data_IF_171414715068
#
_entry.id   IF_171414715068
#
_cell.length_a   1.000
_cell.length_b   1.000
_cell.length_c   1.000
_cell.angle_alpha   90.00
_cell.angle_beta   90.00
_cell.angle_gamma   90.00
#
_symmetry.space_group_name_H-M   'P 1'
#
loop_
_entity.id
_entity.type
_entity.pdbx_description
1 polymer ?
#
# COMPACT_ATOMS: atom_id res chain seq x y z
N UNK A 1 9.47 -15.45 -22.59
CA UNK A 1 8.73 -16.06 -20.96
C UNK A 1 9.11 -15.73 -19.74
N UNK A 2 9.81 -14.16 -19.42
CA UNK A 2 10.70 -14.19 -18.37
C UNK A 2 9.73 -13.20 -17.22
N UNK A 3 8.83 -12.40 -17.61
CA UNK A 3 8.36 -11.33 -16.60
C UNK A 3 7.47 -11.73 -15.52
N UNK A 4 7.00 -12.84 -15.39
CA UNK A 4 5.97 -12.78 -14.27
C UNK A 4 6.13 -13.23 -13.04
N UNK A 5 7.54 -12.92 -12.38
CA UNK A 5 8.73 -13.61 -11.46
C UNK A 5 8.72 -12.09 -10.35
N UNK A 6 8.60 -10.71 -11.08
CA UNK A 6 8.78 -9.56 -10.53
C UNK A 6 8.20 -8.95 -9.48
N UNK A 7 6.63 -9.44 -9.40
CA UNK A 7 5.24 -9.07 -9.32
C UNK A 7 5.10 -9.54 -8.08
N UNK A 8 5.02 -10.93 -7.55
CA UNK A 8 5.32 -11.56 -6.66
C UNK A 8 6.37 -11.86 -5.58
N UNK A 9 7.77 -11.10 -5.88
CA UNK A 9 8.42 -10.53 -4.95
C UNK A 9 8.22 -10.00 -3.87
N UNK A 10 8.93 -10.22 -2.67
CA UNK A 10 9.23 -9.37 -1.40
C UNK A 10 10.64 -9.08 -1.18
N UNK A 11 10.63 -7.99 -0.47
CA UNK A 11 11.77 -7.72 -0.25
C UNK A 11 11.90 -6.81 1.09
N UNK A 12 12.88 -6.94 1.88
CA UNK A 12 13.08 -6.36 3.11
C UNK A 12 12.40 -7.13 4.18
N UNK A 13 13.03 -7.15 5.66
CA UNK A 13 13.05 -7.77 6.73
C UNK A 13 11.28 -7.21 7.17
N UNK A 14 10.89 -5.59 7.29
CA UNK A 14 9.84 -5.43 7.59
C UNK A 14 8.64 -5.90 6.89
N UNK A 15 8.99 -5.66 5.54
CA UNK A 15 8.15 -6.15 4.38
C UNK A 15 7.25 -7.72 4.39
N UNK A 16 8.67 -8.67 5.07
CA UNK A 16 8.09 -10.05 5.14
C UNK A 16 7.61 -10.52 6.55
N UNK A 17 8.60 -9.90 7.83
CA UNK A 17 7.53 -9.70 8.46
C UNK A 17 5.90 -9.15 8.99
N UNK A 18 5.58 -8.38 8.26
CA UNK A 18 4.11 -8.01 8.19
C UNK A 18 3.75 -9.32 7.15
N UNK A 19 4.05 -9.49 6.06
CA UNK A 19 3.57 -11.23 5.74
C UNK A 19 3.14 -12.17 6.43
N UNK A 20 4.26 -12.34 7.22
CA UNK A 20 4.33 -13.76 8.38
C UNK A 20 3.22 -13.30 9.62
N UNK A 21 2.65 -11.76 9.58
CA UNK A 21 1.76 -11.80 10.61
C UNK A 21 0.63 -11.66 9.98
N UNK A 22 0.01 -11.15 8.76
CA UNK A 22 -1.15 -10.91 8.40
C UNK A 22 -2.16 -12.29 7.63
N UNK A 23 -0.72 -12.31 6.31
CA UNK A 23 -1.18 -13.79 5.30
C UNK A 23 0.17 -14.92 5.17
N UNK A 24 0.64 -15.45 6.41
CA UNK A 24 1.31 -16.73 5.98
C UNK A 24 0.76 -17.11 5.30
N UNK A 25 -0.16 -18.10 5.01
CA UNK A 25 -0.32 -19.14 4.10
C UNK A 25 -0.25 -18.32 2.58
N UNK A 26 -0.16 -17.16 2.59
CA UNK A 26 0.47 -16.33 1.17
C UNK A 26 1.65 -16.52 0.30
N UNK A 27 2.44 -17.12 1.54
CA UNK A 27 4.06 -16.81 1.43
C UNK A 27 4.56 -18.20 0.81
N UNK A 28 5.18 -18.50 -0.43
CA UNK A 28 5.43 -19.49 -1.10
C UNK A 28 6.65 -19.96 -0.33
N UNK A 29 7.29 -19.12 -0.20
CA UNK A 29 8.50 -19.28 0.34
C UNK A 29 9.65 -18.37 0.92
N UNK A 30 10.55 -17.84 1.74
CA UNK A 30 11.57 -16.82 2.48
C UNK A 30 13.05 -17.53 1.87
N UNK A 31 14.03 -16.73 1.57
CA UNK A 31 14.81 -16.76 1.08
C UNK A 31 15.87 -15.63 2.37
N UNK A 32 16.80 -16.14 3.02
CA UNK A 32 17.25 -15.39 3.97
C UNK A 32 19.23 -15.08 3.24
N UNK A 33 20.11 -14.25 3.39
CA UNK A 33 21.38 -14.57 3.10
C UNK A 33 21.84 -14.96 3.70
N UNK A 34 22.63 -16.26 3.29
CA UNK A 34 23.17 -16.80 3.44
C UNK A 34 24.34 -16.57 5.21
N UNK A 35 25.15 -15.61 4.74
CA UNK A 35 25.88 -15.22 5.68
C UNK A 35 25.75 -14.43 6.61
N UNK A 36 24.07 -14.20 6.63
CA UNK A 36 23.69 -13.28 7.66
C UNK A 36 22.89 -14.05 9.02
N UNK A 37 23.66 -13.59 10.34
CA UNK A 37 23.24 -14.38 11.53
C UNK A 37 23.01 -13.80 12.69
N UNK A 38 22.25 -12.28 12.11
CA UNK A 38 22.29 -11.50 13.29
C UNK A 38 20.49 -12.11 13.87
N UNK A 39 20.36 -11.25 14.89
CA UNK A 39 19.53 -11.89 15.56
C UNK A 39 18.06 -11.31 14.33
N UNK A 40 17.88 -10.37 14.25
CA UNK A 40 16.59 -9.82 13.33
C UNK A 40 16.73 -11.09 12.14
N UNK A 41 17.31 -11.78 11.66
CA UNK A 41 17.34 -13.06 10.71
C UNK A 41 17.22 -14.05 11.49
N UNK A 42 17.83 -14.45 12.16
CA UNK A 42 17.45 -15.81 13.43
C UNK A 42 15.77 -15.59 13.90
N UNK A 43 15.25 -14.51 14.00
CA UNK A 43 14.06 -14.04 14.59
C UNK A 43 12.80 -14.63 13.82
N UNK A 44 13.41 -13.73 12.09
CA UNK A 44 12.27 -13.92 10.97
C UNK A 44 12.62 -15.52 10.61
N UNK A 45 13.75 -16.18 10.47
CA UNK A 45 13.46 -17.42 10.32
C UNK A 45 12.44 -18.22 11.78
N UNK A 46 12.73 -18.18 12.87
CA UNK A 46 12.18 -18.71 13.82
C UNK A 46 10.42 -18.66 13.71
N UNK A 47 10.37 -16.95 13.63
CA UNK A 47 8.72 -16.78 13.19
C UNK A 47 8.51 -17.49 11.75
N UNK A 48 9.07 -17.86 10.85
CA UNK A 48 8.69 -18.24 9.88
C UNK A 48 8.72 -20.22 9.94
N UNK A 49 9.04 -20.50 10.43
CA UNK A 49 9.33 -22.07 10.79
C UNK A 49 8.00 -22.11 12.00
N UNK A 50 7.79 -21.51 13.09
CA UNK A 50 6.53 -21.71 13.64
C UNK A 50 5.59 -21.64 13.09
N UNK A 51 5.44 -20.34 11.57
CA UNK A 51 3.69 -20.37 10.69
C UNK A 51 3.82 -21.41 10.00
N UNK A 52 4.83 -22.56 9.88
CA UNK A 52 5.38 -23.69 8.96
C UNK A 52 5.66 -22.75 7.37
N UNK A 53 5.91 -21.94 7.49
CA UNK A 53 6.58 -21.53 6.39
C UNK A 53 7.90 -21.75 5.81
N UNK A 54 8.47 -22.32 4.22
CA UNK A 54 9.34 -22.41 4.03
C UNK A 54 10.65 -21.71 4.17
N UNK A 55 11.68 -21.27 4.50
CA UNK A 55 13.04 -20.81 5.07
C UNK A 55 14.32 -21.47 3.93
N UNK A 56 14.95 -21.01 2.69
CA UNK A 56 16.33 -21.00 2.69
C UNK A 56 17.18 -20.04 2.44
N UNK A 57 18.42 -20.25 2.79
CA UNK A 57 19.55 -19.73 2.86
C UNK A 57 20.02 -19.47 1.62
N UNK A 58 20.38 -18.22 1.01
CA UNK A 58 20.73 -18.12 -0.57
C UNK A 58 21.48 -17.02 -0.37
N UNK A 59 22.80 -17.70 -1.17
CA UNK A 59 24.16 -17.21 -0.91
C UNK A 59 24.71 -15.88 -2.22
N UNK A 60 23.32 -15.88 -2.90
CA UNK A 60 23.24 -14.57 -4.04
C UNK A 60 22.87 -13.25 -3.34
N UNK A 61 22.06 -13.16 -2.44
CA UNK A 61 21.28 -12.56 -1.40
C UNK A 61 22.53 -11.69 -0.60
N UNK A 62 22.31 -10.87 -0.14
CA UNK A 62 23.88 -10.32 0.53
C UNK A 62 23.12 -9.12 1.94
N UNK A 63 22.18 -8.60 2.05
CA UNK A 63 21.66 -7.54 2.98
C UNK A 63 20.20 -7.70 3.45
N UNK A 64 19.43 -8.35 2.07
CA UNK A 64 17.71 -8.48 2.78
C UNK A 64 17.35 -9.97 2.31
N UNK A 65 16.35 -10.20 3.30
CA UNK A 65 15.63 -11.18 2.46
C UNK A 65 14.57 -10.96 1.64
N UNK A 66 14.22 -12.05 1.14
CA UNK A 66 13.35 -11.97 -0.11
C UNK A 66 12.08 -13.12 0.00
N UNK A 67 10.86 -12.79 -0.12
CA UNK A 67 9.81 -13.51 -0.52
C UNK A 67 9.26 -13.62 -1.12
N UNK A 68 8.72 -15.06 -2.07
CA UNK A 68 7.80 -15.72 -2.89
C UNK A 68 6.50 -15.72 -2.42
N UNK A 69 5.73 -14.84 -3.09
CA UNK A 69 4.61 -15.08 -2.86
C UNK A 69 3.41 -15.94 -3.61
N UNK A 70 2.42 -17.13 -3.39
CA UNK A 70 1.73 -17.43 -4.08
C UNK A 70 0.90 -17.38 -5.02
N UNK A 71 0.15 -15.96 -5.30
CA UNK A 71 -0.70 -14.70 -5.48
C UNK A 71 -0.40 -13.68 -5.08
N UNK A 72 -0.42 -12.67 -6.41
CA UNK A 72 -0.50 -11.09 -6.16
C UNK A 72 -2.05 -10.82 -5.89
N UNK A 73 -2.08 -9.85 -4.88
CA UNK A 73 -3.29 -9.53 -5.19
C UNK A 73 -3.43 -8.36 -5.46
N UNK A 74 -4.50 -7.87 -6.68
CA UNK A 74 -4.38 -6.63 -7.49
C UNK A 74 -6.35 -6.20 -7.05
N UNK A 75 -6.44 -5.44 -5.93
CA UNK A 75 -7.91 -5.20 -5.35
C UNK A 75 -8.59 -3.87 -6.63
N UNK A 76 -9.60 -4.25 -7.22
CA UNK A 76 -10.03 -3.44 -8.26
C UNK A 76 -10.70 -2.28 -7.80
N UNK A 77 -11.86 -1.55 -8.20
CA UNK A 77 -12.92 -0.54 -7.58
C UNK A 77 -14.21 -1.24 -7.52
N UNK A 78 -14.34 -2.42 -7.59
CA UNK A 78 -15.11 -3.66 -7.28
C UNK A 78 -15.07 -4.33 -5.68
N UNK A 79 -13.74 -4.51 -5.75
CA UNK A 79 -13.33 -4.62 -4.26
C UNK A 79 -13.33 -3.50 -3.29
N UNK A 80 -12.98 -2.55 -3.93
CA UNK A 80 -13.40 -1.07 -3.21
C UNK A 80 -14.16 -1.05 -2.56
N UNK A 81 -15.45 -1.12 -3.61
CA UNK A 81 -16.79 -1.20 -3.41
C UNK A 81 -17.14 -1.78 -1.89
N UNK A 82 -17.25 -3.13 -2.40
CA UNK A 82 -17.62 -4.55 -1.13
C UNK A 82 -16.58 -4.31 0.10
N UNK A 83 -15.12 -3.71 -0.23
CA UNK A 83 -14.43 -3.64 1.22
C UNK A 83 -14.80 -2.30 1.63
N UNK A 84 -15.48 -1.36 1.50
CA UNK A 84 -16.13 -0.60 2.11
C UNK A 84 -17.30 -1.07 2.47
N UNK A 85 -18.15 -1.24 2.15
CA UNK A 85 -19.69 -2.27 3.08
C UNK A 85 -19.38 -3.07 3.98
N UNK A 86 -17.84 -3.29 4.32
CA UNK A 86 -17.20 -4.74 5.26
C UNK A 86 -16.85 -3.30 6.32
N UNK A 87 -16.72 -1.84 6.22
CA UNK A 87 -16.25 -1.23 7.25
C UNK A 87 -16.67 -0.46 8.67
N UNK A 88 -16.17 -1.31 9.69
CA UNK A 88 -17.11 -0.84 11.00
C UNK A 88 -16.70 0.26 11.73
N UNK A 89 -15.59 0.91 11.16
CA UNK A 89 -15.50 2.45 11.76
C UNK A 89 -16.76 3.24 11.38
N UNK A 90 -16.96 4.34 12.38
CA UNK A 90 -18.04 4.96 12.48
C UNK A 90 -17.78 6.44 11.33
N UNK A 91 -16.31 6.83 10.97
CA UNK A 91 -15.60 7.78 10.51
C UNK A 91 -14.37 7.03 10.06
N UNK A 92 -14.61 6.20 8.50
CA UNK A 92 -13.23 5.73 7.68
C UNK A 92 -12.62 6.70 6.78
N UNK A 93 -11.73 6.96 7.20
CA UNK A 93 -10.11 7.97 5.91
C UNK A 93 -9.77 6.77 4.92
N UNK A 94 -10.17 6.96 3.96
CA UNK A 94 -9.54 6.54 2.54
C UNK A 94 -8.09 7.83 2.20
N UNK A 95 -7.36 7.27 1.84
CA UNK A 95 -6.14 8.14 1.26
C UNK A 95 -5.85 8.07 -0.54
N UNK A 96 -6.59 8.96 -0.56
CA UNK A 96 -6.23 9.03 -2.72
C UNK A 96 -5.49 9.44 -3.11
N UNK A 97 -4.43 8.54 -4.04
CA UNK A 97 -3.00 9.39 -4.63
C UNK A 97 -3.35 9.71 -6.26
N UNK A 98 -3.02 10.70 -6.53
CA UNK A 98 -3.67 11.12 -8.17
C UNK A 98 -2.29 11.67 -8.76
N UNK A 99 -1.89 11.34 -9.63
CA UNK A 99 -0.73 12.00 -9.95
C UNK A 99 0.66 11.65 -9.50
N UNK A 100 0.84 10.75 -8.54
CA UNK A 100 2.29 10.65 -7.90
C UNK A 100 3.11 9.39 -8.63
N UNK A 101 3.82 9.66 -9.36
CA UNK A 101 4.44 9.28 -10.48
C UNK A 101 5.70 8.58 -10.21
N UNK A 102 6.39 9.24 -9.11
CA UNK A 102 7.89 8.81 -8.79
C UNK A 102 7.44 7.27 -7.92
N UNK A 103 8.01 6.87 -7.58
CA UNK A 103 7.61 5.05 -6.59
C UNK A 103 8.11 5.33 -5.80
N UNK A 104 9.30 6.54 -4.82
CA UNK A 104 9.93 6.89 -3.98
C UNK A 104 8.38 8.03 -2.42
N UNK A 105 7.94 8.35 -3.65
CA UNK A 105 6.72 9.30 -2.74
C UNK A 105 5.35 8.52 -2.43
N UNK A 106 5.16 7.64 -3.88
CA UNK A 106 4.01 6.81 -3.71
C UNK A 106 4.18 5.69 -2.28
N UNK A 107 5.98 5.55 -2.55
CA UNK A 107 6.13 4.50 -1.39
C UNK A 107 6.03 5.25 0.05
N UNK A 108 6.45 6.69 0.58
CA UNK A 108 6.05 6.92 1.46
C UNK A 108 4.98 7.76 1.78
N UNK A 109 3.68 7.81 1.05
CA UNK A 109 2.92 7.73 1.28
C UNK A 109 2.18 6.59 2.06
N UNK A 110 2.33 5.45 1.30
CA UNK A 110 1.43 4.36 1.49
C UNK A 110 2.47 3.89 2.89
N UNK A 111 3.71 4.44 3.33
CA UNK A 111 3.97 4.11 4.72
C UNK A 111 3.21 5.20 5.72
N UNK A 112 3.20 6.27 5.49
CA UNK A 112 2.32 7.07 6.22
C UNK A 112 0.71 6.46 6.64
N UNK A 113 0.26 6.39 5.62
CA UNK A 113 -0.96 5.96 5.46
C UNK A 113 -1.28 4.98 6.57
N UNK A 114 -0.83 3.34 5.84
CA UNK A 114 -0.69 2.24 7.00
C UNK A 114 -0.54 2.78 8.28
N UNK A 115 0.64 4.06 8.91
CA UNK A 115 1.14 4.10 9.92
C UNK A 115 -0.37 4.85 10.97
N UNK A 116 -0.85 6.18 9.81
CA UNK A 116 -2.22 6.68 10.55
C UNK A 116 -3.43 5.68 10.34
N UNK A 117 -3.52 4.18 10.30
CA UNK A 117 -4.31 3.20 10.28
C UNK A 117 -5.47 3.69 9.84
N UNK A 118 -5.44 4.81 8.31
CA UNK A 118 -6.43 4.71 7.37
C UNK A 118 -6.89 3.70 6.39
N UNK A 119 -8.10 3.85 6.42
CA UNK A 119 -9.62 2.60 5.81
C UNK A 119 -8.91 1.56 4.60
N UNK A 120 -7.87 2.63 3.83
CA UNK A 120 -7.24 2.09 2.89
C UNK A 120 -6.95 3.23 1.85
N UNK A 121 -5.97 2.79 0.71
CA UNK A 121 -5.08 3.77 -0.21
C UNK A 121 -5.89 3.21 -1.73
N UNK A 122 -6.51 4.20 -2.34
CA UNK A 122 -6.65 4.38 -3.55
C UNK A 122 -5.72 5.19 -5.18
N UNK A 123 -5.48 4.43 -5.45
CA UNK A 123 -4.46 4.98 -6.71
C UNK A 123 -5.18 4.97 -7.81
N UNK A 124 -4.77 5.49 -8.86
CA UNK A 124 -5.03 5.94 -9.85
C UNK A 124 -3.77 4.90 -10.89
N UNK A 125 -4.82 3.48 -12.06
CA UNK A 125 -4.10 3.43 -12.89
C UNK A 125 -2.50 4.09 -13.74
N UNK A 126 -3.33 4.82 -14.37
CA UNK A 126 -2.88 5.74 -15.41
C UNK A 126 -1.81 7.13 -15.11
N UNK A 127 -1.92 7.20 -13.57
CA UNK A 127 -1.21 8.70 -13.34
C UNK A 127 -0.56 8.47 -12.28
N UNK A 128 -0.27 6.83 -11.96
CA UNK A 128 0.46 6.76 -10.95
C UNK A 128 1.77 5.80 -10.75
N UNK A 129 2.39 5.84 -10.16
CA UNK A 129 3.81 4.81 -10.37
C UNK A 129 3.09 3.25 -9.86
N UNK A 130 3.22 2.62 -10.58
CA UNK A 130 2.51 1.37 -9.98
C UNK A 130 3.29 0.33 -8.79
N UNK A 131 2.87 -0.39 -8.18
CA UNK A 131 3.19 -0.81 -7.27
C UNK A 131 4.49 -1.64 -7.07
N UNK A 132 5.56 -1.05 -7.40
CA UNK A 132 6.88 -2.15 -8.19
C UNK A 132 7.81 -2.67 -6.64
N UNK A 133 8.48 -3.24 -6.56
CA UNK A 133 9.93 -3.59 -5.82
C UNK A 133 10.12 -2.50 -4.56
N UNK A 134 10.83 -1.22 -5.60
CA UNK A 134 11.08 -0.17 -4.79
C UNK A 134 9.59 0.95 -3.86
N UNK A 135 8.68 1.04 -4.36
CA UNK A 135 7.66 1.51 -3.51
C UNK A 135 7.25 0.35 -2.80
N UNK A 136 7.16 -0.75 -2.70
CA UNK A 136 7.16 -2.12 -1.39
C UNK A 136 8.31 -1.78 0.00
N UNK A 137 9.64 -1.75 -0.71
CA UNK A 137 10.65 -1.20 0.01
C UNK A 137 10.48 -0.12 0.65
N UNK A 138 10.32 1.06 0.21
CA UNK A 138 10.26 2.41 0.79
C UNK A 138 8.95 2.23 1.92
N UNK A 139 7.56 1.92 1.39
CA UNK A 139 6.74 1.47 2.37
C UNK A 139 7.01 0.83 3.50
N UNK A 140 8.06 0.44 3.42
CA UNK A 140 8.60 -0.70 5.18
C UNK A 140 7.59 -1.74 5.56
N UNK A 141 7.21 -2.35 4.41
CA UNK A 141 5.82 -3.42 4.61
C UNK A 141 4.59 -2.36 4.98
N UNK A 142 4.11 -1.44 4.83
CA UNK A 142 3.38 -0.69 4.44
C UNK A 142 2.06 -1.33 3.25
N UNK A 143 2.64 -1.35 2.19
CA UNK A 143 1.76 -1.93 1.09
C UNK A 143 1.24 -2.98 1.68
N UNK A 144 1.77 -4.02 2.08
CA UNK A 144 1.36 -5.44 3.20
C UNK A 144 0.18 -5.26 4.65
N UNK A 145 0.03 -3.99 4.92
CA UNK A 145 -0.29 -3.70 6.19
C UNK A 145 -1.77 -3.02 5.76
N UNK A 146 -2.33 -2.54 4.59
CA UNK A 146 -2.93 -1.71 4.26
C UNK A 146 -3.83 -1.82 3.14
N UNK A 147 -4.91 -1.71 2.91
CA UNK A 147 -5.62 -2.53 1.46
C UNK A 147 -5.80 -1.23 0.30
N UNK A 148 -4.92 -1.45 -0.82
CA UNK A 148 -4.18 -0.92 -1.75
C UNK A 148 -5.32 -1.15 -3.19
N UNK A 149 -5.91 -0.15 -3.05
CA UNK A 149 -7.18 -0.45 -4.54
C UNK A 149 -6.70 0.50 -5.46
N UNK A 150 -6.41 -0.46 -6.59
CA UNK A 150 -6.11 0.30 -8.08
C UNK A 150 -7.75 0.39 -8.99
N UNK A 151 -7.74 1.59 -9.35
CA UNK A 151 -8.64 2.11 -9.90
C UNK A 151 -8.22 2.71 -11.72
N UNK A 152 -9.37 2.62 -12.43
CA UNK A 152 -8.32 2.73 -13.59
C UNK A 152 -9.31 4.36 -13.81
N UNK A 153 -10.88 4.82 -13.67
CA UNK A 153 -11.16 5.93 -13.51
C UNK A 153 -11.76 6.44 -11.92
N UNK A 154 -10.64 7.26 -11.80
CA UNK A 154 -10.91 7.86 -10.15
C UNK A 154 -12.19 8.66 -10.03
N UNK A 155 -12.36 9.57 -10.95
CA UNK A 155 -13.51 10.26 -10.84
C UNK A 155 -14.83 9.62 -10.36
N UNK A 156 -15.06 8.52 -11.40
CA UNK A 156 -16.69 7.42 -10.91
C UNK A 156 -16.20 7.05 -9.62
N UNK A 157 -14.47 6.79 -9.08
CA UNK A 157 -14.68 6.31 -7.77
C UNK A 157 -15.01 7.51 -6.81
N UNK A 158 -14.57 8.44 -6.90
CA UNK A 158 -14.62 9.76 -6.20
C UNK A 158 -16.31 10.01 -5.59
N UNK A 159 -17.05 10.42 -7.22
CA UNK A 159 -18.50 9.83 -7.22
C UNK A 159 -19.46 9.32 -6.63
N UNK A 160 -18.93 7.90 -6.55
CA UNK A 160 -19.34 6.95 -5.53
C UNK A 160 -19.22 7.18 -4.32
N UNK A 161 -18.18 7.34 -3.82
CA UNK A 161 -18.03 8.24 -2.28
C UNK A 161 -18.70 9.10 -1.72
N UNK A 162 -18.69 9.76 -2.73
CA UNK A 162 -19.35 11.43 -2.75
C UNK A 162 -21.28 10.99 -2.32
N UNK A 163 -21.63 9.69 -2.92
CA UNK A 163 -23.15 9.29 -3.27
C UNK A 163 -23.27 8.80 -1.79
N UNK A 164 -22.31 8.23 -0.96
CA UNK A 164 -22.22 7.65 0.13
C UNK A 164 -22.05 8.97 1.79
N UNK A 165 -21.84 9.68 1.30
CA UNK A 165 -21.87 10.82 1.92
C UNK A 165 -20.59 11.16 2.23
N UNK A 166 -19.17 10.85 1.98
CA UNK A 166 -18.00 11.09 2.01
C UNK A 166 -17.68 12.12 1.94
N UNK A 167 -16.70 12.83 2.63
CA UNK A 167 -16.49 13.99 2.85
C UNK A 167 -14.92 13.62 1.63
N UNK A 168 -15.04 14.63 0.53
CA UNK A 168 -13.97 14.55 -0.34
C UNK A 168 -12.96 16.07 -0.43
N UNK A 169 -11.81 15.65 0.27
CA UNK A 169 -10.77 16.69 0.01
C UNK A 169 -9.78 16.30 -0.23
N UNK A 170 -9.80 18.17 -1.15
CA UNK A 170 -8.41 17.72 -2.26
C UNK A 170 -7.59 18.60 -1.13
N UNK A 171 -6.03 18.28 -1.72
CA UNK A 171 -4.78 19.05 -1.07
C UNK A 171 -4.26 19.92 -1.66
N UNK A 172 -4.39 21.01 -1.40
CA UNK A 172 -3.68 22.23 -2.50
C UNK A 172 -3.09 23.20 -1.71
N UNK A 173 -1.81 23.78 -2.00
CA UNK A 173 -0.70 25.10 -1.26
C UNK A 173 -1.33 25.88 -1.04
N UNK A 174 -2.91 26.63 -2.74
CA UNK A 174 -3.33 27.40 -3.13
C UNK A 174 -4.76 27.10 -2.50
N UNK A 175 -5.12 26.32 -0.79
CA UNK A 175 -6.30 26.20 -0.40
C UNK A 175 -6.53 27.50 0.78
N UNK A 176 -7.83 28.21 0.21
CA UNK A 176 -8.44 28.82 1.28
C UNK A 176 -8.79 28.71 2.60
N UNK A 177 -8.78 27.32 2.87
CA UNK A 177 -9.16 27.07 3.89
C UNK A 177 -8.12 25.93 4.89
N UNK A 178 -8.01 26.01 6.23
CA UNK A 178 -6.81 25.15 6.52
C UNK A 178 -7.51 24.00 6.90
N UNK A 179 -6.99 22.65 7.03
CA UNK A 179 -7.49 21.55 7.68
C UNK A 179 -7.37 21.21 8.84
N UNK A 180 -7.17 22.28 9.64
CA UNK A 180 -7.44 22.25 11.04
C UNK A 180 -9.18 22.77 11.37
N UNK A 181 -9.43 23.55 10.57
CA UNK A 181 -10.72 24.04 10.42
C UNK A 181 -11.95 23.50 10.07
N UNK A 182 -11.91 22.38 9.64
CA UNK A 182 -12.83 21.57 8.76
C UNK A 182 -13.48 20.78 10.12
N UNK A 183 -14.62 20.79 9.60
CA UNK A 183 -15.56 19.42 10.66
C UNK A 183 -15.41 18.21 10.05
N UNK A 184 -14.28 17.47 10.56
CA UNK A 184 -14.17 15.87 10.34
C UNK A 184 -14.66 15.03 11.09
N UNK A 185 -15.74 15.08 11.23
CA UNK A 185 -16.83 14.37 11.70
C UNK A 185 -17.58 13.69 10.93
N UNK A 186 -17.05 12.90 10.16
CA UNK A 186 -17.52 12.02 8.81
C UNK A 186 -16.94 11.80 7.89
N UNK A 187 -17.30 10.41 7.13
CA UNK A 187 -16.08 9.46 6.15
C UNK A 187 -15.47 10.65 5.51
N UNK A 188 -14.58 10.29 5.24
CA UNK A 188 -13.09 11.19 4.40
C UNK A 188 -12.38 10.36 3.67
N UNK A 189 -12.48 10.98 2.21
CA UNK A 189 -11.28 10.89 1.33
C UNK A 189 -10.38 12.00 1.31
N UNK A 190 -8.99 11.93 1.57
CA UNK A 190 -8.26 12.86 1.29
C UNK A 190 -7.40 12.56 0.30
N UNK A 191 -7.44 13.49 -1.07
CA UNK A 191 -6.84 13.43 -2.16
C UNK A 191 -5.53 13.84 -2.20
N UNK A 192 -4.54 13.31 -2.19
CA UNK A 192 -3.02 14.12 -2.49
C UNK A 192 -2.05 13.81 -3.89
N UNK A 193 -2.01 15.12 -4.73
CA UNK A 193 -1.59 14.95 -6.01
C UNK A 193 0.13 14.81 -5.88
N UNK A 194 0.71 14.94 -7.07
CA UNK A 194 1.82 15.09 -7.02
C UNK A 194 2.98 16.71 -6.67
N UNK A 195 4.29 16.66 -6.38
CA UNK A 195 5.30 17.59 -5.61
C UNK A 195 5.19 18.73 -6.57
N UNK A 196 5.29 18.19 -7.71
CA UNK A 196 5.58 19.20 -8.70
C UNK A 196 4.01 19.94 -9.37
N UNK A 197 3.19 18.86 -10.14
CA UNK A 197 1.67 19.58 -10.52
C UNK A 197 0.52 19.02 -9.52
N UNK A 198 0.48 18.81 -8.34
CA UNK A 198 -0.25 18.91 -7.51
C UNK A 198 -1.56 17.69 -8.34
N UNK A 199 -2.93 17.66 -7.73
CA UNK A 199 -3.85 17.26 -8.27
C UNK A 199 -4.38 17.17 -9.78
N UNK A 200 -4.56 16.35 -10.40
CA UNK A 200 -4.93 16.79 -11.95
C UNK A 200 -6.26 17.64 -12.23
N UNK A 201 -6.72 18.85 -13.19
CA UNK A 201 -7.43 19.28 -13.01
C UNK A 201 -8.34 18.92 -12.88
N UNK A 202 -9.13 17.65 -13.62
CA UNK A 202 -9.86 16.92 -13.14
C UNK A 202 -10.51 16.10 -12.19
N UNK A 203 -9.84 16.42 -11.67
CA UNK A 203 -9.78 15.84 -9.95
C UNK A 203 -10.18 16.42 -9.26
N UNK A 204 -10.06 17.99 -9.53
CA UNK A 204 -10.40 19.39 -9.25
C UNK A 204 -11.61 19.78 -9.29
N UNK A 205 -12.28 19.63 -9.92
CA UNK A 205 -13.57 19.52 -10.88
C UNK A 205 -14.66 18.74 -10.01
#
# INVERSE_FOLDING_TARGET
MENNNSTNLRVGFHTIEMLLKLSPENIKKIFVPANRNDDRALNLIAMAEKLSVSVERKKSLVQHPEAILKNEVNLSLNDLKKYEETIQHENPTFLVIDNVIDPRNLGACIRSAAASNVAGVIINKHHCSPITPLVRQVSAGGTESIQIFTVTNLINSLKHFEKLGYLILGTSEHADVMHTDLNLNKPILVIMGSEEDGMREKTLE
#
